data_IF_859594843471
#
_entry.id   IF_859594843471
#
_cell.length_a   1.000
_cell.length_b   1.000
_cell.length_c   1.000
_cell.angle_alpha   90.00
_cell.angle_beta   90.00
_cell.angle_gamma   90.00
#
_symmetry.space_group_name_H-M   'P 1'
#
loop_
_entity.id
_entity.type
_entity.pdbx_description
1 polymer ?
#
# COMPACT_ATOMS: atom_id res chain seq x y z
N UNK A 1 -38.86 0.31 5.06
CA UNK A 1 -39.42 2.12 4.90
C UNK A 1 -37.83 2.82 5.45
N UNK A 2 -37.74 3.96 4.66
CA UNK A 2 -36.63 4.77 4.72
C UNK A 2 -36.74 5.75 5.67
N UNK A 3 -35.93 5.77 6.69
CA UNK A 3 -35.87 6.35 8.14
C UNK A 3 -34.70 7.19 8.08
N UNK A 4 -34.65 8.69 8.45
CA UNK A 4 -34.21 9.68 8.53
C UNK A 4 -33.09 9.79 9.93
N UNK A 5 -33.67 8.90 10.57
CA UNK A 5 -32.96 8.78 12.12
C UNK A 5 -32.89 7.79 13.04
N UNK A 6 -32.97 6.45 12.35
CA UNK A 6 -32.54 5.34 12.81
C UNK A 6 -30.67 5.12 12.64
N UNK A 7 -29.99 5.02 13.73
CA UNK A 7 -28.32 4.45 13.76
C UNK A 7 -28.12 3.32 13.43
N UNK A 8 -27.35 2.98 12.63
CA UNK A 8 -26.90 1.65 12.51
C UNK A 8 -27.56 0.49 14.09
N UNK A 9 -26.83 0.80 15.39
CA UNK A 9 -27.41 0.32 16.16
C UNK A 9 -28.64 -0.07 16.76
N UNK A 10 -29.58 0.38 16.38
CA UNK A 10 -31.46 0.62 16.12
C UNK A 10 -32.15 -0.14 15.13
N UNK A 11 -30.87 0.03 13.64
CA UNK A 11 -31.86 -0.54 12.43
C UNK A 11 -31.26 -2.46 12.52
N UNK A 12 -29.60 -2.14 12.39
CA UNK A 12 -28.85 -3.52 12.58
C UNK A 12 -28.18 -3.67 13.25
N UNK A 13 -28.52 -4.27 14.74
CA UNK A 13 -27.59 -4.40 15.74
C UNK A 13 -27.03 -5.63 16.02
N UNK A 14 -27.09 -6.29 14.82
CA UNK A 14 -25.53 -7.54 14.18
C UNK A 14 -24.77 -6.83 13.95
N UNK A 15 -25.24 -6.23 12.56
CA UNK A 15 -24.26 -5.38 11.94
C UNK A 15 -23.29 -4.37 13.01
N UNK A 16 -23.55 -3.91 14.20
CA UNK A 16 -23.66 -2.88 14.87
C UNK A 16 -22.73 -3.26 15.91
N UNK A 17 -22.69 -4.78 16.25
CA UNK A 17 -22.24 -5.90 16.76
C UNK A 17 -20.36 -5.89 16.19
N UNK A 18 -20.79 -6.13 15.05
CA UNK A 18 -19.33 -6.91 14.33
C UNK A 18 -18.32 -5.62 14.33
N UNK A 19 -19.12 -4.34 13.91
CA UNK A 19 -18.38 -2.57 13.71
C UNK A 19 -17.66 -2.35 14.93
N UNK A 20 -18.64 -2.74 16.08
CA UNK A 20 -17.96 -2.56 17.66
C UNK A 20 -16.84 -3.46 17.73
N UNK A 21 -17.07 -4.81 17.69
CA UNK A 21 -15.77 -5.47 17.70
C UNK A 21 -14.75 -5.26 16.75
N UNK A 22 -14.78 -5.10 15.65
CA UNK A 22 -13.41 -4.66 14.88
C UNK A 22 -12.98 -3.52 15.21
N UNK A 23 -13.58 -2.05 16.49
CA UNK A 23 -12.83 -1.66 16.85
C UNK A 23 -12.51 -1.98 17.82
N UNK A 24 -12.62 -2.72 18.53
CA UNK A 24 -12.44 -2.93 19.87
C UNK A 24 -10.82 -3.85 19.50
N UNK A 25 -11.02 -4.49 18.46
CA UNK A 25 -9.52 -5.41 17.64
C UNK A 25 -8.91 -4.63 17.09
N UNK A 26 -8.84 -3.59 16.53
CA UNK A 26 -8.00 -2.16 16.13
C UNK A 26 -7.11 -1.47 17.57
N UNK A 27 -8.35 -1.65 18.23
CA UNK A 27 -7.81 -0.69 20.06
C UNK A 27 -6.80 -1.76 20.53
N UNK A 28 -7.28 -2.84 20.57
CA UNK A 28 -6.42 -4.03 21.75
C UNK A 28 -4.92 -4.78 20.78
N UNK A 29 -5.30 -4.65 19.88
CA UNK A 29 -4.27 -5.59 19.07
C UNK A 29 -3.16 -4.74 18.38
N UNK A 30 -2.08 -5.18 18.02
CA UNK A 30 -0.86 -4.22 17.38
C UNK A 30 -1.01 -4.74 15.76
N UNK A 31 -0.78 -3.53 14.89
CA UNK A 31 -0.95 -3.87 13.52
C UNK A 31 0.25 -3.74 12.87
N UNK A 32 0.45 -4.76 12.43
CA UNK A 32 2.08 -4.78 11.56
C UNK A 32 1.56 -4.99 9.92
N UNK A 33 0.70 -5.36 9.27
CA UNK A 33 0.41 -5.77 7.68
C UNK A 33 0.75 -4.11 7.35
N UNK A 34 2.15 -4.66 6.30
CA UNK A 34 2.31 -3.20 5.78
C UNK A 34 2.09 -2.55 4.85
N UNK A 35 0.45 -3.07 4.36
CA UNK A 35 -0.47 -1.96 3.64
C UNK A 35 -1.99 -1.62 4.44
N UNK A 36 -1.47 -1.94 6.02
CA UNK A 36 -2.89 -1.11 6.52
C UNK A 36 -2.32 0.17 7.10
N UNK A 37 -3.42 1.23 7.91
CA UNK A 37 -3.00 2.16 8.49
C UNK A 37 -4.39 2.85 8.85
N UNK A 38 -4.08 3.40 10.10
CA UNK A 38 -5.57 4.41 10.39
C UNK A 38 -5.64 5.50 10.08
N UNK A 39 -6.55 5.92 9.36
CA UNK A 39 -6.79 7.03 9.04
C UNK A 39 -7.30 8.31 10.19
N UNK A 40 -7.51 9.43 10.35
CA UNK A 40 -8.07 10.86 10.95
C UNK A 40 -9.39 10.31 10.74
N UNK A 41 -9.94 11.51 11.75
CA UNK A 41 -12.02 11.62 11.76
C UNK A 41 -12.47 12.15 10.73
N UNK A 42 -11.64 13.36 10.25
CA UNK A 42 -11.99 14.07 9.75
C UNK A 42 -12.21 13.37 7.70
N UNK A 43 -11.47 12.43 7.72
CA UNK A 43 -11.35 11.01 6.57
C UNK A 43 -12.63 10.41 6.86
N UNK A 44 -12.95 9.76 7.88
CA UNK A 44 -14.16 9.32 8.24
C UNK A 44 -14.80 10.15 7.68
N UNK A 45 -15.37 10.67 8.70
CA UNK A 45 -16.62 11.98 8.14
C UNK A 45 -16.72 12.34 6.80
N UNK A 46 -15.75 12.56 6.23
CA UNK A 46 -16.10 12.23 4.58
C UNK A 46 -16.77 11.64 3.84
N UNK A 47 -15.63 10.26 4.07
CA UNK A 47 -16.43 8.97 3.72
C UNK A 47 -18.02 8.90 4.18
N UNK A 48 -18.05 9.05 5.20
CA UNK A 48 -19.50 8.71 5.89
C UNK A 48 -20.45 9.78 5.19
N UNK A 49 -19.89 10.89 4.16
CA UNK A 49 -21.08 12.14 4.17
C UNK A 49 -22.19 11.87 2.94
N UNK A 50 -22.77 13.10 2.86
CA UNK A 50 -23.82 12.75 1.87
C UNK A 50 -23.53 12.92 0.81
N UNK A 51 -22.24 13.04 0.16
CA UNK A 51 -21.64 12.96 -1.00
C UNK A 51 -21.83 11.65 -1.58
N UNK A 52 -22.19 10.46 -0.40
CA UNK A 52 -22.37 9.03 -1.22
C UNK A 52 -23.67 8.74 -2.30
N UNK A 53 -24.81 10.11 -2.00
CA UNK A 53 -25.67 10.21 -2.56
C UNK A 53 -25.61 10.70 -4.45
N UNK A 54 -24.38 11.49 -4.36
CA UNK A 54 -24.68 12.23 -6.15
C UNK A 54 -24.00 11.36 -6.84
N UNK A 55 -24.42 11.17 -8.24
CA UNK A 55 -24.40 10.47 -9.23
C UNK A 55 -23.43 11.54 -10.41
N UNK A 56 -22.00 11.29 -10.28
CA UNK A 56 -21.55 12.28 -11.21
C UNK A 56 -20.11 11.40 -12.10
N UNK A 57 -20.79 11.13 -13.49
CA UNK A 57 -20.00 10.60 -14.17
C UNK A 57 -19.89 11.70 -15.23
N UNK A 58 -18.15 11.46 -15.66
CA UNK A 58 -17.42 12.48 -16.07
C UNK A 58 -16.53 13.26 -15.05
N UNK A 59 -15.98 14.29 -15.66
CA UNK A 59 -15.24 14.97 -14.78
C UNK A 59 -15.44 16.53 -14.64
N UNK A 60 -14.62 17.23 -13.08
CA UNK A 60 -14.94 18.57 -12.93
C UNK A 60 -15.30 19.55 -14.14
N UNK A 61 -16.61 20.20 -14.41
CA UNK A 61 -17.21 21.50 -14.82
C UNK A 61 -17.27 20.37 -16.69
N UNK A 62 -17.48 19.04 -16.96
CA UNK A 62 -17.61 18.01 -18.05
C UNK A 62 -18.38 16.97 -17.28
N UNK A 63 -19.10 17.30 -16.68
CA UNK A 63 -20.37 16.24 -15.61
C UNK A 63 -21.45 15.73 -17.01
N UNK A 64 -22.04 14.67 -17.23
CA UNK A 64 -22.95 14.00 -17.75
C UNK A 64 -24.08 14.17 -17.06
N UNK A 65 -24.27 14.57 -15.92
CA UNK A 65 -25.59 15.05 -15.16
C UNK A 65 -25.81 16.27 -14.47
N UNK A 66 -26.42 16.67 -14.10
CA UNK A 66 -26.60 18.19 -13.08
C UNK A 66 -26.03 18.37 -11.94
N UNK A 67 -26.56 19.35 -11.05
CA UNK A 67 -26.05 19.15 -9.87
C UNK A 67 -25.02 18.76 -9.20
N UNK A 68 -23.79 18.60 -9.96
CA UNK A 68 -22.46 18.64 -9.45
C UNK A 68 -21.30 19.56 -9.21
N UNK A 69 -21.87 21.05 -9.00
CA UNK A 69 -21.04 22.32 -8.86
C UNK A 69 -20.15 22.03 -6.99
N UNK A 70 -21.22 21.57 -6.28
CA UNK A 70 -20.02 20.90 -5.24
C UNK A 70 -19.30 20.28 -5.31
N UNK A 71 -19.51 18.85 -5.69
CA UNK A 71 -18.86 17.78 -5.93
C UNK A 71 -17.67 17.92 -7.02
N UNK A 72 -17.78 18.87 -7.84
CA UNK A 72 -16.47 19.31 -8.94
C UNK A 72 -15.66 19.63 -7.75
N UNK A 73 -16.09 20.60 -7.19
CA UNK A 73 -14.97 21.60 -5.95
C UNK A 73 -14.31 20.57 -5.25
N UNK A 74 -15.06 18.84 -4.74
CA UNK A 74 -14.20 18.05 -3.91
C UNK A 74 -12.99 17.22 -4.51
N UNK A 75 -13.55 17.22 -6.15
CA UNK A 75 -12.80 16.29 -6.67
C UNK A 75 -11.47 17.42 -7.16
N UNK A 76 -11.75 18.61 -7.58
CA UNK A 76 -11.02 19.10 -8.12
C UNK A 76 -9.48 19.95 -6.80
N UNK A 77 -10.02 19.94 -5.61
CA UNK A 77 -9.21 19.72 -4.35
C UNK A 77 -8.87 18.38 -4.34
N UNK A 78 -8.96 17.41 -4.58
CA UNK A 78 -8.08 16.43 -4.44
C UNK A 78 -7.01 16.22 -5.57
N UNK A 79 -7.46 16.76 -7.23
CA UNK A 79 -6.78 16.69 -7.66
C UNK A 79 -5.63 17.23 -7.61
N UNK A 80 -6.28 18.84 -7.08
CA UNK A 80 -4.54 20.39 -6.77
C UNK A 80 -3.99 19.78 -5.91
N UNK A 81 -4.57 19.31 -4.63
CA UNK A 81 -3.54 18.54 -3.77
C UNK A 81 -2.69 17.39 -3.88
N UNK A 82 -3.17 16.65 -4.76
CA UNK A 82 -2.24 15.20 -4.73
C UNK A 82 -1.23 15.02 -6.13
N UNK A 83 -1.66 16.72 -6.72
CA UNK A 83 -0.48 17.28 -8.11
C UNK A 83 0.37 17.95 -6.87
N UNK A 84 0.17 18.73 -6.11
CA UNK A 84 1.08 19.24 -5.19
C UNK A 84 2.16 18.47 -4.54
N UNK A 85 1.40 17.23 -3.86
CA UNK A 85 2.06 16.51 -2.94
C UNK A 85 3.14 15.71 -3.72
N UNK A 86 3.17 15.26 -4.98
CA UNK A 86 4.39 14.53 -5.76
C UNK A 86 4.74 15.43 -6.89
N UNK A 87 4.44 16.69 -6.83
CA UNK A 87 4.88 17.45 -8.10
C UNK A 87 4.62 16.96 -9.56
N UNK A 88 3.17 16.37 -9.50
CA UNK A 88 2.78 15.88 -10.77
C UNK A 88 2.17 17.22 -11.36
N UNK A 89 1.92 16.80 -12.78
CA UNK A 89 1.04 18.06 -13.86
C UNK A 89 -0.41 17.14 -14.02
N UNK A 90 -0.15 16.26 -14.19
CA UNK A 90 -1.53 15.17 -14.68
C UNK A 90 -1.94 14.50 -13.40
N UNK A 91 -3.07 14.53 -12.28
CA UNK A 91 -3.51 13.58 -11.67
C UNK A 91 -4.73 13.29 -12.25
N UNK A 92 -5.58 12.13 -11.66
CA UNK A 92 -6.91 11.08 -11.98
C UNK A 92 -7.45 10.79 -10.49
N UNK A 93 -8.41 11.53 -9.67
CA UNK A 93 -8.53 10.65 -8.19
C UNK A 93 -9.61 9.77 -8.25
N UNK A 94 -10.28 9.46 -9.46
CA UNK A 94 -11.18 8.48 -9.64
C UNK A 94 -11.08 7.11 -9.59
N UNK A 95 -9.89 6.38 -9.97
CA UNK A 95 -9.85 5.09 -9.15
C UNK A 95 -10.09 4.74 -8.27
N UNK A 96 -11.15 3.43 -8.37
CA UNK A 96 -11.58 3.24 -7.04
C UNK A 96 -10.89 2.24 -6.40
N UNK A 97 -9.41 1.39 -6.97
CA UNK A 97 -8.66 0.79 -6.07
C UNK A 97 -7.10 1.19 -7.04
N UNK A 98 -6.15 1.17 -6.26
CA UNK A 98 -4.39 0.98 -6.85
C UNK A 98 -4.81 0.07 -8.29
N UNK A 99 -5.61 -1.41 -7.97
CA UNK A 99 -5.88 -2.37 -9.42
C UNK A 99 -6.52 -2.15 -10.74
N UNK A 100 -7.57 -0.97 -9.61
CA UNK A 100 -8.13 -0.46 -10.97
C UNK A 100 -7.60 0.80 -11.98
N UNK A 101 -6.36 1.54 -11.15
CA UNK A 101 -6.08 2.71 -11.43
C UNK A 101 -4.73 2.03 -12.65
N UNK A 102 -4.36 1.08 -11.77
CA UNK A 102 -3.13 -0.13 -12.64
C UNK A 102 -3.47 -0.35 -13.95
N UNK A 103 -4.98 -1.14 -14.36
CA UNK A 103 -5.34 -1.37 -14.75
C UNK A 103 -5.94 -0.27 -16.39
N UNK A 104 -6.18 0.93 -15.75
CA UNK A 104 -6.59 2.28 -16.79
C UNK A 104 -5.46 2.56 -17.29
N UNK A 105 -4.27 2.48 -16.41
CA UNK A 105 -2.46 2.89 -17.30
C UNK A 105 -2.49 1.83 -18.22
N UNK A 106 -2.60 0.52 -18.21
CA UNK A 106 -2.33 -0.45 -19.34
C UNK A 106 -2.98 -0.39 -20.06
N UNK A 107 -4.66 -0.16 -19.75
CA UNK A 107 -5.90 0.16 -21.12
C UNK A 107 -5.58 1.60 -21.80
N UNK A 108 -4.59 2.38 -21.36
CA UNK A 108 -4.75 3.59 -22.04
C UNK A 108 -3.45 3.46 -23.05
N UNK A 109 -2.60 2.54 -23.26
CA UNK A 109 -1.53 2.64 -24.24
C UNK A 109 -0.96 1.07 -24.43
N UNK A 110 -1.61 -0.37 -24.56
CA UNK A 110 -1.56 -1.11 -24.55
C UNK A 110 -2.73 -2.21 -25.25
N UNK A 111 -2.69 -2.77 -25.68
CA UNK A 111 -3.47 -3.87 -26.49
C UNK A 111 -3.04 -4.90 -25.29
N UNK A 112 -4.61 -6.00 -25.88
CA UNK A 112 -4.20 -7.86 -25.74
C UNK A 112 -3.12 -7.98 -26.01
N UNK A 113 -2.17 -8.96 -25.45
CA UNK A 113 -1.26 -9.83 -26.26
C UNK A 113 0.34 -9.01 -25.88
N UNK A 114 0.05 -7.62 -25.57
CA UNK A 114 1.36 -6.82 -26.16
C UNK A 114 2.37 -7.09 -24.72
N UNK A 115 3.34 -6.89 -24.19
CA UNK A 115 4.39 -7.07 -23.99
C UNK A 115 4.73 -6.73 -22.60
N UNK A 116 4.63 -6.36 -21.65
CA UNK A 116 5.36 -6.19 -19.88
C UNK A 116 5.91 -7.12 -19.13
N UNK A 117 6.91 -5.66 -18.64
CA UNK A 117 8.19 -6.19 -17.59
C UNK A 117 7.88 -6.13 -16.48
N UNK A 118 7.50 -6.54 -15.33
CA UNK A 118 7.36 -6.93 -14.43
C UNK A 118 7.99 -7.41 -13.20
N UNK A 119 7.80 -6.79 -11.60
CA UNK A 119 8.33 -7.63 -10.82
C UNK A 119 7.70 -9.00 -10.42
N UNK A 120 8.62 -10.29 -10.62
CA UNK A 120 7.85 -10.95 -9.79
C UNK A 120 7.43 -11.29 -8.85
N UNK A 121 5.97 -11.85 -8.50
CA UNK A 121 5.19 -12.25 -6.79
C UNK A 121 6.25 -12.65 -6.16
N UNK A 122 6.89 -13.14 -6.59
CA UNK A 122 7.73 -14.48 -5.28
C UNK A 122 9.01 -13.46 -4.81
N UNK A 123 9.28 -12.19 -5.53
CA UNK A 123 10.57 -11.27 -4.95
C UNK A 123 9.70 -10.23 -4.57
N UNK A 124 8.32 -9.89 -4.50
CA UNK A 124 7.91 -8.88 -3.78
C UNK A 124 6.90 -8.26 -4.61
N UNK A 125 7.04 -8.54 -6.20
CA UNK A 125 5.93 -7.66 -6.75
C UNK A 125 4.83 -7.83 -6.23
N UNK A 126 3.56 -7.02 -7.05
CA UNK A 126 2.18 -7.11 -6.68
C UNK A 126 1.21 -7.66 -7.82
N UNK A 127 0.63 -8.33 -7.80
CA UNK A 127 -0.48 -9.14 -8.43
C UNK A 127 -0.53 -8.72 -9.94
N UNK A 128 -1.44 -7.16 -9.53
CA UNK A 128 -1.08 -6.38 -10.97
C UNK A 128 -0.22 -5.92 -11.72
N UNK A 129 1.36 -6.55 -11.63
CA UNK A 129 2.58 -6.47 -12.50
C UNK A 129 2.98 -7.84 -13.38
N UNK A 130 1.66 -8.25 -13.87
CA UNK A 130 1.73 -9.58 -14.51
C UNK A 130 1.51 -10.71 -13.88
N UNK A 131 1.09 -11.06 -12.97
CA UNK A 131 0.55 -12.18 -12.27
C UNK A 131 -0.01 -13.52 -12.54
N UNK A 132 -0.29 -14.05 -13.22
CA UNK A 132 -0.91 -14.89 -14.19
C UNK A 132 -2.62 -15.55 -13.90
N UNK A 133 -2.52 -15.24 -12.55
CA UNK A 133 -3.69 -15.40 -11.74
C UNK A 133 -4.90 -13.87 -11.68
N UNK A 134 -3.54 -12.60 -12.44
CA UNK A 134 -4.34 -11.62 -12.35
C UNK A 134 -4.45 -10.85 -13.67
N UNK A 135 -5.92 -10.31 -13.91
CA UNK A 135 -6.50 -9.61 -15.53
C UNK A 135 -4.51 -9.17 -15.76
N UNK A 136 -3.89 -8.57 -15.41
CA UNK A 136 -2.15 -8.50 -16.30
C UNK A 136 -1.44 -9.45 -16.61
N UNK A 137 -1.51 -10.50 -15.62
CA UNK A 137 -0.77 -11.69 -16.56
C UNK A 137 -1.73 -12.39 -17.78
N UNK A 138 -3.13 -11.77 -17.51
CA UNK A 138 -4.00 -12.64 -18.41
C UNK A 138 -4.28 -12.18 -19.76
N UNK A 139 -4.04 -11.16 -19.96
CA UNK A 139 -4.33 -9.94 -21.33
C UNK A 139 -2.62 -9.60 -22.12
N UNK A 140 -1.81 -9.39 -21.28
CA UNK A 140 -0.62 -9.07 -21.69
C UNK A 140 0.44 -10.26 -20.94
N UNK A 141 1.41 -10.28 -22.29
CA UNK A 141 2.47 -11.41 -22.10
C UNK A 141 3.33 -10.64 -20.76
N UNK A 142 3.17 -11.05 -20.01
CA UNK A 142 4.03 -10.80 -18.63
C UNK A 142 5.35 -11.30 -18.59
N UNK A 143 6.12 -10.74 -18.84
CA UNK A 143 7.74 -11.03 -18.15
C UNK A 143 8.12 -10.49 -17.30
N UNK A 144 9.05 -11.48 -16.43
CA UNK A 144 9.28 -11.33 -15.07
C UNK A 144 10.96 -10.87 -14.64
N UNK A 145 10.87 -9.91 -13.86
CA UNK A 145 12.36 -9.80 -13.26
C UNK A 145 12.12 -10.07 -11.76
N UNK A 146 13.50 -10.10 -11.13
CA UNK A 146 13.84 -10.63 -9.37
C UNK A 146 14.94 -9.86 -9.18
N UNK A 147 14.99 -10.65 -7.75
CA UNK A 147 16.37 -10.02 -7.13
C UNK A 147 17.41 -10.71 -7.01
N UNK A 148 18.50 -10.44 -7.28
CA UNK A 148 20.14 -11.08 -7.31
C UNK A 148 20.26 -12.19 -6.20
N UNK A 149 21.31 -12.86 -5.92
CA UNK A 149 21.52 -13.23 -4.64
C UNK A 149 21.88 -12.71 -3.48
N UNK A 150 21.82 -11.34 -3.48
CA UNK A 150 21.72 -10.37 -2.54
C UNK A 150 20.64 -10.10 -1.79
N UNK A 151 19.60 -10.49 -2.21
CA UNK A 151 18.22 -10.26 -2.52
C UNK A 151 18.35 -8.59 -2.70
N UNK A 152 18.69 -8.20 -3.52
CA UNK A 152 18.71 -6.39 -3.92
C UNK A 152 17.75 -6.63 -5.38
N UNK A 153 17.63 -5.73 -5.96
CA UNK A 153 16.71 -5.28 -7.43
C UNK A 153 18.06 -5.41 -8.58
N UNK A 154 18.00 -6.61 -8.93
CA UNK A 154 18.59 -6.93 -10.37
C UNK A 154 18.60 -6.04 -12.06
N UNK A 155 19.20 -4.79 -11.37
CA UNK A 155 19.06 -3.41 -12.78
C UNK A 155 19.58 -3.96 -14.04
N UNK A 156 20.74 -5.54 -14.02
CA UNK A 156 21.22 -6.08 -15.35
C UNK A 156 20.57 -6.72 -15.88
N UNK A 157 20.31 -7.77 -15.10
CA UNK A 157 19.04 -8.57 -15.38
C UNK A 157 17.71 -7.74 -15.82
N UNK A 158 16.97 -6.78 -15.24
CA UNK A 158 15.99 -6.15 -15.84
C UNK A 158 16.25 -5.17 -17.43
N UNK A 159 17.69 -4.99 -17.14
CA UNK A 159 18.23 -4.81 -18.48
C UNK A 159 18.66 -5.61 -19.82
N UNK A 160 19.09 -7.19 -19.31
CA UNK A 160 19.03 -8.21 -19.97
C UNK A 160 17.35 -8.59 -20.91
N UNK A 161 16.63 -8.93 -20.01
CA UNK A 161 15.19 -9.16 -20.38
C UNK A 161 14.26 -8.25 -21.06
N UNK A 162 14.99 -6.41 -20.85
CA UNK A 162 14.35 -5.48 -21.76
C UNK A 162 14.67 -5.70 -23.17
N UNK A 163 16.11 -5.66 -23.33
CA UNK A 163 16.90 -5.88 -24.73
C UNK A 163 16.06 -6.92 -25.14
N UNK A 164 16.13 -8.39 -24.81
CA UNK A 164 15.42 -9.73 -24.78
C UNK A 164 13.96 -9.55 -25.89
N UNK A 165 12.90 -9.46 -24.78
CA UNK A 165 11.61 -9.38 -24.66
C UNK A 165 10.74 -7.72 -25.58
N UNK A 166 11.99 -6.69 -25.49
CA UNK A 166 11.65 -5.56 -25.89
C UNK A 166 10.02 -5.31 -25.49
N UNK A 167 9.58 -5.50 -24.40
CA UNK A 167 8.38 -4.83 -23.99
C UNK A 167 7.86 -3.80 -23.88
N UNK A 168 6.57 -3.55 -24.36
CA UNK A 168 5.91 -1.72 -24.57
C UNK A 168 5.67 -1.03 -23.20
N UNK A 169 6.21 -1.53 -21.80
CA UNK A 169 6.03 -1.26 -20.84
C UNK A 169 6.79 -1.93 -19.71
N UNK A 170 7.79 -0.96 -18.69
CA UNK A 170 8.09 -2.03 -18.05
C UNK A 170 7.88 -1.14 -16.75
N UNK A 171 7.10 -2.38 -15.92
CA UNK A 171 5.90 -1.92 -14.59
C UNK A 171 7.30 -2.01 -13.20
N UNK A 172 7.35 -0.77 -12.43
CA UNK A 172 8.24 -1.10 -11.75
C UNK A 172 7.83 -0.70 -9.69
N UNK A 173 8.47 -1.30 -8.67
CA UNK A 173 7.38 -1.31 -7.92
C UNK A 173 6.98 -2.04 -7.48
N UNK A 174 7.16 -2.51 -5.72
CA UNK A 174 7.10 -3.76 -5.35
C UNK A 174 5.71 -3.69 -3.98
N UNK A 175 5.44 -4.76 -3.49
CA UNK A 175 4.60 -4.48 -1.95
C UNK A 175 5.33 -5.17 -0.92
N UNK A 176 6.39 -6.00 -1.30
CA UNK A 176 7.40 -6.73 -0.30
C UNK A 176 8.83 -6.16 -0.15
N UNK A 177 9.03 -5.24 -1.19
CA UNK A 177 10.61 -5.02 -0.90
C UNK A 177 10.97 -3.77 0.20
N UNK A 178 12.54 -4.27 0.31
CA UNK A 178 12.59 -3.20 2.01
C UNK A 178 13.56 -2.30 1.42
N UNK A 179 14.00 -2.48 0.38
CA UNK A 179 14.94 -1.31 0.13
C UNK A 179 14.63 0.09 -0.97
N UNK A 180 15.55 0.68 -1.36
CA UNK A 180 14.79 2.10 -2.36
C UNK A 180 15.01 1.13 -3.78
N UNK A 181 14.01 1.98 -4.41
CA UNK A 181 14.04 1.55 -5.60
C UNK A 181 14.68 2.93 -6.98
N UNK A 182 15.20 2.74 -7.43
CA UNK A 182 16.58 3.58 -8.11
C UNK A 182 15.73 3.59 -9.62
N UNK A 183 14.47 5.03 -9.59
CA UNK A 183 14.10 4.84 -10.51
C UNK A 183 14.42 5.65 -12.12
N UNK A 184 15.49 6.38 -11.45
CA UNK A 184 16.83 6.95 -13.01
C UNK A 184 16.97 5.78 -13.94
N UNK A 185 17.36 4.42 -12.87
CA UNK A 185 18.10 3.13 -13.77
C UNK A 185 16.88 3.07 -14.66
N UNK A 186 15.55 2.94 -14.31
CA UNK A 186 14.60 1.95 -14.46
C UNK A 186 13.98 2.69 -15.86
N UNK A 187 14.06 4.31 -15.64
CA UNK A 187 13.93 5.29 -17.05
C UNK A 187 14.75 5.48 -18.19
N UNK A 188 16.59 4.89 -18.00
CA UNK A 188 17.47 5.04 -18.65
C UNK A 188 17.10 3.20 -19.32
N UNK A 189 16.97 2.52 -18.24
CA UNK A 189 16.41 0.90 -19.41
C UNK A 189 15.11 0.85 -20.32
N UNK A 190 14.21 1.63 -19.53
CA UNK A 190 13.04 1.49 -20.77
C UNK A 190 13.31 2.71 -21.55
N UNK A 191 14.14 3.84 -21.99
CA UNK A 191 14.53 4.17 -22.79
C UNK A 191 15.52 3.85 -23.61
N UNK A 192 15.87 3.09 -23.41
CA UNK A 192 17.00 1.90 -24.25
C UNK A 192 15.83 0.60 -25.34
N UNK A 193 14.92 0.51 -25.08
CA UNK A 193 14.16 -0.16 -25.71
C UNK A 193 12.89 0.77 -26.05
N UNK A 194 12.93 1.76 -25.55
CA UNK A 194 11.39 2.63 -25.95
C UNK A 194 10.15 2.05 -25.65
N UNK A 195 10.26 1.32 -24.35
CA UNK A 195 9.09 1.45 -23.30
C UNK A 195 8.91 2.45 -22.70
N UNK A 196 7.60 2.54 -21.97
CA UNK A 196 6.84 3.36 -21.27
C UNK A 196 7.22 3.21 -20.21
N UNK A 197 7.87 3.82 -19.13
CA UNK A 197 8.06 3.30 -17.92
C UNK A 197 6.82 3.56 -16.93
N UNK A 198 6.14 2.60 -16.43
CA UNK A 198 5.10 2.53 -15.52
C UNK A 198 5.67 2.17 -14.02
N UNK A 199 5.35 2.94 -13.03
CA UNK A 199 6.03 2.98 -11.71
C UNK A 199 4.28 3.24 -10.64
N UNK A 200 4.28 1.72 -9.95
CA UNK A 200 3.37 1.82 -8.34
C UNK A 200 3.91 1.68 -7.58
N UNK A 201 3.97 2.78 -6.69
CA UNK A 201 4.18 3.49 -5.77
C UNK A 201 3.43 3.21 -4.52
N UNK A 202 2.37 2.47 -4.55
CA UNK A 202 1.61 2.35 -3.80
C UNK A 202 1.60 1.99 -2.14
N UNK A 203 3.08 1.53 -1.86
CA UNK A 203 3.52 0.87 -0.33
C UNK A 203 4.06 2.31 -0.07
N UNK A 204 4.63 2.75 -0.92
CA UNK A 204 5.94 3.97 -0.46
C UNK A 204 5.36 5.29 -0.69
N UNK A 205 3.91 5.39 -0.97
CA UNK A 205 3.38 6.95 -1.36
C UNK A 205 3.91 7.72 -0.30
N UNK A 206 3.25 7.34 1.06
CA UNK A 206 3.35 8.22 1.98
C UNK A 206 4.59 8.55 2.53
N UNK A 207 5.50 7.83 2.26
CA UNK A 207 7.13 8.11 2.29
C UNK A 207 7.34 9.16 1.16
N UNK A 208 7.15 8.73 0.03
CA UNK A 208 7.71 10.07 -1.02
C UNK A 208 6.76 11.25 -0.22
N UNK A 209 5.54 11.29 0.07
CA UNK A 209 5.13 12.35 0.21
C UNK A 209 5.60 13.27 1.41
N UNK A 210 6.47 12.05 2.14
CA UNK A 210 7.28 12.39 3.77
C UNK A 210 8.60 13.26 3.28
N UNK A 211 8.98 12.62 1.89
CA UNK A 211 10.42 13.08 1.26
C UNK A 211 11.68 11.81 2.22
N UNK A 212 11.19 11.27 2.35
CA UNK A 212 11.89 9.72 2.83
C UNK A 212 12.21 8.79 1.99
N UNK A 213 11.23 8.69 0.72
CA UNK A 213 11.81 8.26 -0.15
C UNK A 213 11.91 8.79 -1.74
N UNK A 214 12.31 8.53 -2.66
CA UNK A 214 12.65 8.73 -4.03
C UNK A 214 11.31 8.73 -4.67
N UNK A 215 11.28 10.03 -5.18
CA UNK A 215 9.84 10.02 -6.15
C UNK A 215 10.11 9.75 -7.30
N UNK A 216 9.34 8.75 -7.84
CA UNK A 216 8.87 8.60 -9.27
C UNK A 216 8.24 8.94 -10.27
N UNK A 217 7.79 10.58 -9.93
CA UNK A 217 7.18 11.47 -10.77
C UNK A 217 8.14 11.85 -12.04
N UNK A 218 9.05 12.21 -11.48
CA UNK A 218 10.32 12.91 -12.67
C UNK A 218 10.81 12.19 -13.69
N UNK A 219 10.50 10.49 -13.16
CA UNK A 219 11.51 9.52 -13.90
C UNK A 219 9.79 9.09 -14.86
N UNK A 220 9.45 8.41 -14.42
CA UNK A 220 7.96 7.79 -14.91
C UNK A 220 6.97 8.23 -16.59
N UNK A 221 6.75 7.98 -16.99
CA UNK A 221 5.20 8.25 -17.37
C UNK A 221 4.25 7.95 -16.77
N UNK A 222 3.85 6.99 -16.11
CA UNK A 222 2.74 6.95 -15.28
C UNK A 222 3.15 6.64 -13.81
N UNK A 223 2.60 7.17 -12.89
CA UNK A 223 2.46 6.85 -11.72
C UNK A 223 0.98 6.28 -11.11
N UNK A 224 1.01 5.34 -10.55
CA UNK A 224 -0.24 4.84 -9.68
C UNK A 224 0.29 4.40 -8.41
N UNK A 225 -0.95 4.95 -7.40
CA UNK A 225 -0.59 4.99 -5.94
C UNK A 225 -1.66 4.79 -5.72
N UNK A 226 -2.28 3.48 -4.35
CA UNK A 226 -3.15 3.66 -3.19
C UNK A 226 -3.12 4.71 -2.58
N UNK A 227 -4.33 4.76 -1.78
CA UNK A 227 -4.41 6.01 -0.87
C UNK A 227 -4.44 5.79 0.55
N UNK A 228 -4.69 4.37 0.72
CA UNK A 228 -4.42 3.71 2.42
C UNK A 228 -4.00 3.09 3.01
N UNK A 229 -2.26 3.29 2.50
CA UNK A 229 -1.27 2.05 3.31
C UNK A 229 -0.55 3.42 3.96
N UNK A 230 0.80 3.61 3.45
CA UNK A 230 1.88 5.01 3.85
C UNK A 230 0.79 6.31 4.35
N UNK A 231 0.04 6.58 2.79
CA UNK A 231 -0.41 7.63 2.51
C UNK A 231 -1.19 7.96 3.81
N UNK A 232 -2.20 6.71 4.10
CA UNK A 232 -2.57 7.10 5.49
C UNK A 232 -4.33 7.54 4.93
N UNK A 233 -5.03 7.55 3.89
CA UNK A 233 -5.78 7.97 3.50
C UNK A 233 -7.10 6.99 2.91
N UNK A 234 -8.42 7.29 2.92
CA UNK A 234 -9.21 6.43 2.61
C UNK A 234 -9.19 5.38 1.31
N UNK A 235 -9.46 4.33 1.70
CA UNK A 235 -9.31 2.98 0.31
C UNK A 235 -9.44 3.28 -1.18
N UNK A 236 -8.91 3.66 -2.13
CA UNK A 236 -8.69 3.86 -3.55
C UNK A 236 -7.37 4.18 -3.98
N UNK A 237 -7.56 5.08 -5.39
CA UNK A 237 -6.60 4.92 -5.97
C UNK A 237 -6.18 6.36 -6.78
N UNK A 238 -4.92 6.39 -7.49
CA UNK A 238 -4.87 7.64 -8.04
C UNK A 238 -3.75 7.22 -9.22
N UNK A 239 -3.80 7.80 -10.41
CA UNK A 239 -2.99 7.97 -11.21
C UNK A 239 -2.31 9.77 -11.38
N UNK A 240 -1.07 9.53 -11.63
CA UNK A 240 -0.13 10.76 -11.24
C UNK A 240 0.58 10.62 -13.16
N UNK A 241 1.24 11.78 -13.85
CA UNK A 241 1.46 11.80 -14.67
C UNK A 241 2.55 13.24 -14.39
N UNK A 242 3.70 13.14 -15.09
CA UNK A 242 4.78 14.43 -14.95
C UNK A 242 4.25 15.18 -16.09
N UNK A 243 3.25 14.96 -16.84
CA UNK A 243 2.72 15.78 -17.93
C UNK A 243 1.25 15.63 -18.44
N UNK A 244 0.45 16.63 -19.16
CA UNK A 244 -0.63 16.16 -19.54
C UNK A 244 -0.64 15.13 -21.26
N UNK A 245 0.06 14.47 -21.32
CA UNK A 245 0.36 13.79 -22.66
C UNK A 245 -0.44 12.80 -23.00
N UNK A 246 -1.00 12.07 -21.88
CA UNK A 246 -1.70 11.06 -21.82
C UNK A 246 -3.19 10.86 -21.05
N UNK A 247 -3.61 12.61 -20.99
CA UNK A 247 -4.87 12.89 -20.05
C UNK A 247 -6.08 12.02 -20.97
N UNK A 248 -5.81 12.35 -21.98
CA UNK A 248 -7.32 12.01 -22.83
C UNK A 248 -7.45 10.33 -22.72
N UNK A 249 -5.86 10.03 -22.99
CA UNK A 249 -6.01 8.29 -23.10
C UNK A 249 -6.88 7.49 -21.75
N UNK A 250 -6.01 8.30 -20.44
CA UNK A 250 -5.88 7.91 -19.11
C UNK A 250 -7.59 8.43 -18.24
N UNK A 251 -7.95 9.55 -18.90
CA UNK A 251 -9.21 9.62 -18.28
C UNK A 251 -10.92 8.89 -18.88
N UNK A 252 -10.46 8.43 -20.62
CA UNK A 252 -11.21 7.51 -21.14
C UNK A 252 -11.18 5.99 -20.44
N UNK A 253 -9.88 5.75 -20.06
CA UNK A 253 -9.65 4.40 -20.17
C UNK A 253 -10.42 4.55 -18.21
N UNK A 254 -10.72 5.38 -17.71
CA UNK A 254 -11.22 5.65 -16.09
C UNK A 254 -12.61 5.45 -16.69
N UNK A 255 -13.12 6.41 -17.16
CA UNK A 255 -14.36 6.35 -17.62
C UNK A 255 -14.17 7.26 -19.04
N UNK A 256 -15.56 6.54 -19.48
CA UNK A 256 -16.18 5.29 -19.29
C UNK A 256 -15.98 3.74 -19.41
N UNK A 257 -14.18 3.46 -19.47
CA UNK A 257 -14.10 2.27 -19.77
C UNK A 257 -14.21 1.41 -18.86
N UNK A 258 -13.28 1.38 -17.98
CA UNK A 258 -13.47 0.54 -16.23
C UNK A 258 -14.36 0.67 -15.66
N UNK A 259 -14.74 2.19 -15.33
CA UNK A 259 -15.56 2.81 -14.31
C UNK A 259 -16.85 3.45 -14.87
N UNK A 260 -17.96 3.70 -13.62
CA UNK A 260 -19.13 4.01 -14.32
C UNK A 260 -18.79 5.67 -13.03
N UNK A 261 -20.15 5.94 -12.45
CA UNK A 261 -20.12 6.91 -11.96
C UNK A 261 -18.79 6.95 -10.48
N UNK A 262 -18.16 8.10 -10.52
CA UNK A 262 -16.93 7.85 -9.21
C UNK A 262 -17.54 8.00 -8.20
N UNK A 263 -16.84 7.11 -7.03
CA UNK A 263 -17.40 7.38 -5.56
C UNK A 263 -17.19 9.17 -4.75
N UNK A 264 -17.84 9.49 -5.09
CA UNK A 264 -17.93 11.27 -4.60
C UNK A 264 -17.43 11.26 -3.36
N UNK A 265 -17.75 10.73 -2.29
CA UNK A 265 -17.48 10.74 -0.80
C UNK A 265 -16.06 10.10 -0.50
N UNK A 266 -15.25 8.99 -1.15
CA UNK A 266 -14.06 8.78 -1.17
C UNK A 266 -13.32 9.66 -1.98
N UNK A 267 -13.85 10.54 -2.82
CA UNK A 267 -12.72 11.32 -3.34
C UNK A 267 -12.84 12.81 -2.25
N UNK A 268 -13.48 13.32 -2.18
CA UNK A 268 -13.73 14.00 -0.73
C UNK A 268 -12.65 13.63 0.33
N UNK A 269 -13.25 12.29 0.82
CA UNK A 269 -11.87 11.85 1.90
C UNK A 269 -10.69 11.67 1.44
N UNK A 270 -10.31 11.86 0.23
CA UNK A 270 -8.64 11.78 -0.22
C UNK A 270 -8.61 13.26 -0.73
N UNK A 271 -9.21 14.28 -0.69
CA UNK A 271 -9.01 15.45 -0.68
C UNK A 271 -8.47 15.62 0.53
N UNK A 272 -9.34 15.25 2.00
CA UNK A 272 -9.21 14.97 3.27
C UNK A 272 -7.55 15.23 3.58
N UNK A 273 -7.36 13.48 3.13
CA UNK A 273 -5.69 12.61 3.41
C UNK A 273 -4.70 13.74 2.95
N UNK A 274 -5.12 14.34 1.67
CA UNK A 274 -3.91 14.71 0.73
C UNK A 274 -3.68 16.34 1.18
N UNK A 275 -4.58 16.95 2.05
CA UNK A 275 -4.43 18.00 2.71
C UNK A 275 -3.59 17.75 4.07
N UNK A 276 -3.76 17.02 4.85
CA UNK A 276 -2.75 16.40 5.73
C UNK A 276 -1.46 16.22 5.92
N UNK A 277 -1.32 15.18 4.08
CA UNK A 277 -0.13 14.48 3.84
C UNK A 277 0.83 15.75 3.26
N UNK A 278 0.31 17.18 3.14
CA UNK A 278 0.78 18.15 2.99
C UNK A 278 1.24 18.95 3.99
N UNK A 279 1.24 18.63 5.21
CA UNK A 279 0.90 19.38 6.56
C UNK A 279 2.57 18.88 7.13
N UNK A 280 3.36 19.81 7.91
CA UNK A 280 4.68 19.95 8.46
C UNK A 280 4.67 18.03 8.90
N UNK A 281 3.45 17.83 9.88
CA UNK A 281 3.66 16.56 10.72
C UNK A 281 3.74 15.26 10.03
N UNK A 282 3.39 15.35 8.79
CA UNK A 282 3.35 14.07 7.81
C UNK A 282 4.26 13.67 7.55
N UNK A 283 5.24 14.52 7.27
CA UNK A 283 7.09 14.51 6.81
C UNK A 283 7.56 14.04 8.81
N UNK A 284 7.24 14.66 9.88
CA UNK A 284 7.36 13.42 11.28
C UNK A 284 6.89 12.44 11.30
N UNK A 285 5.79 12.21 10.60
CA UNK A 285 5.37 10.67 10.83
C UNK A 285 5.89 10.16 9.48
N UNK A 286 6.07 10.44 8.41
CA UNK A 286 6.92 9.62 7.14
C UNK A 286 8.65 9.46 7.92
N UNK A 287 9.32 10.27 8.37
CA UNK A 287 10.30 9.83 8.92
C UNK A 287 10.59 8.84 10.32
N UNK A 288 9.48 8.84 10.96
CA UNK A 288 9.14 8.08 12.30
C UNK A 288 8.71 6.78 11.74
N UNK A 289 7.86 6.33 10.99
CA UNK A 289 7.78 5.02 10.00
C UNK A 289 9.11 4.58 9.61
N UNK A 290 10.23 5.21 9.18
CA UNK A 290 11.42 4.78 8.79
C UNK A 290 11.88 4.28 9.87
N UNK A 291 12.29 5.15 11.07
CA UNK A 291 12.93 5.16 12.00
C UNK A 291 12.34 3.62 12.88
N UNK A 292 11.04 3.29 12.89
CA UNK A 292 10.53 2.38 13.90
C UNK A 292 11.13 1.34 12.64
N UNK A 293 10.53 0.79 11.59
CA UNK A 293 10.91 -0.01 10.66
C UNK A 293 12.35 -0.17 10.34
N UNK A 294 13.47 0.59 10.88
CA UNK A 294 14.51 -0.06 11.36
C UNK A 294 15.10 -0.45 12.26
N UNK A 295 14.29 0.30 13.48
CA UNK A 295 14.50 -0.32 14.73
C UNK A 295 14.14 -1.43 14.78
N UNK A 296 12.78 -1.89 14.45
CA UNK A 296 12.25 -3.32 14.82
C UNK A 296 13.31 -4.48 13.88
N UNK A 297 13.43 -4.07 12.95
CA UNK A 297 14.74 -5.13 12.20
C UNK A 297 16.02 -5.18 12.57
N UNK A 298 16.70 -4.11 13.22
CA UNK A 298 17.77 -4.39 14.14
C UNK A 298 17.51 -5.31 15.46
N UNK A 299 16.76 -4.78 15.96
CA UNK A 299 16.00 -5.63 17.16
C UNK A 299 15.37 -7.04 16.79
N UNK A 300 15.05 -7.43 15.96
CA UNK A 300 15.26 -8.76 15.31
C UNK A 300 16.30 -9.71 14.98
N UNK A 301 17.26 -8.90 14.23
CA UNK A 301 18.65 -9.58 13.85
C UNK A 301 19.26 -9.59 15.55
N UNK A 302 19.20 -8.95 16.34
CA UNK A 302 20.21 -9.36 17.61
C UNK A 302 19.35 -10.36 18.27
N UNK A 303 18.14 -10.47 18.08
CA UNK A 303 17.58 -12.05 18.37
C UNK A 303 17.62 -13.00 17.94
N UNK A 304 18.89 -13.23 16.15
CA UNK A 304 19.17 -14.43 16.03
C UNK A 304 18.13 -14.80 14.65
N UNK A 305 17.09 -13.56 14.02
CA UNK A 305 16.16 -13.68 12.92
C UNK A 305 16.92 -12.90 12.30
N UNK A 306 16.77 -13.56 10.52
CA UNK A 306 17.38 -13.31 9.28
C UNK A 306 16.35 -12.20 8.85
N UNK A 307 16.53 -10.65 8.52
CA UNK A 307 15.74 -9.75 7.43
C UNK A 307 16.10 -10.16 6.02
N UNK A 308 15.48 -10.41 5.32
CA UNK A 308 15.60 -10.58 3.66
C UNK A 308 16.79 -8.74 3.36
N UNK A 309 17.50 -8.96 2.47
CA UNK A 309 18.49 -8.07 1.98
C UNK A 309 19.00 -7.55 3.24
N UNK A 310 19.10 -7.87 4.49
CA UNK A 310 20.03 -7.35 5.40
C UNK A 310 19.34 -5.92 6.19
N UNK A 311 18.49 -5.63 6.03
CA UNK A 311 18.61 -3.92 6.27
C UNK A 311 16.48 -3.50 5.71
N UNK A 312 16.39 -3.23 6.20
CA UNK A 312 15.22 -1.90 5.33
C UNK A 312 15.74 -0.01 5.49
N UNK A 313 14.75 -0.06 4.23
CA UNK A 313 15.33 1.13 3.86
C UNK A 313 13.90 2.36 3.21
N UNK A 314 12.93 1.25 4.12
CA UNK A 314 11.20 1.85 3.83
C UNK A 314 10.86 1.48 4.99
N UNK A 315 9.09 1.45 5.23
CA UNK A 315 8.49 1.33 5.95
C UNK A 315 8.14 -0.34 6.27
N UNK A 316 8.67 -1.26 5.53
CA UNK A 316 8.40 -2.42 5.42
C UNK A 316 9.71 -3.72 5.23
N UNK A 317 9.90 -4.73 5.92
CA UNK A 317 10.74 -5.59 5.83
C UNK A 317 10.38 -7.14 5.72
N UNK A 318 11.07 -8.32 5.63
CA UNK A 318 10.66 -9.25 5.16
C UNK A 318 11.38 -9.82 6.42
N UNK A 319 10.94 -10.87 7.19
CA UNK A 319 11.60 -12.02 8.09
C UNK A 319 11.71 -13.06 8.04
N UNK A 320 13.08 -13.77 7.53
CA UNK A 320 12.82 -14.80 7.29
C UNK A 320 12.88 -15.88 8.08
N UNK A 321 11.92 -16.47 8.65
CA UNK A 321 11.96 -17.70 9.61
C UNK A 321 12.39 -18.89 9.83
N UNK A 322 13.13 -19.71 8.95
CA UNK A 322 13.93 -20.76 8.60
C UNK A 322 15.24 -20.99 9.45
N UNK A 323 15.99 -19.56 10.26
CA UNK A 323 16.90 -20.08 11.38
C UNK A 323 16.06 -20.37 12.58
N UNK A 324 14.51 -20.15 12.95
CA UNK A 324 14.04 -20.87 13.66
C UNK A 324 13.23 -21.75 13.41
N UNK A 325 13.04 -22.55 12.46
CA UNK A 325 12.88 -23.91 11.93
C UNK A 325 10.99 -23.67 12.23
N UNK A 326 10.35 -22.68 12.21
CA UNK A 326 8.55 -22.21 11.95
C UNK A 326 8.51 -21.99 10.67
N UNK A 327 7.32 -22.09 10.23
CA UNK A 327 6.55 -21.52 8.72
C UNK A 327 5.96 -20.06 9.02
N UNK A 328 6.08 -19.16 8.25
CA UNK A 328 5.08 -18.05 7.91
C UNK A 328 3.97 -18.57 8.48
N UNK A 329 3.42 -19.41 8.45
CA UNK A 329 1.68 -19.73 8.18
C UNK A 329 1.90 -20.05 10.20
N UNK A 330 2.51 -20.89 10.92
CA UNK A 330 2.50 -21.27 11.99
C UNK A 330 2.91 -19.70 12.62
N UNK A 331 3.69 -18.87 12.46
CA UNK A 331 4.11 -17.68 12.87
C UNK A 331 3.25 -16.70 12.75
N UNK A 332 2.03 -16.64 11.85
CA UNK A 332 0.65 -15.44 11.85
C UNK A 332 -0.21 -16.23 12.79
N UNK A 333 -0.53 -17.87 12.88
CA UNK A 333 -1.48 -18.06 13.92
C UNK A 333 -0.54 -17.70 15.62
N UNK A 334 0.37 -17.84 15.80
CA UNK A 334 1.18 -17.78 17.48
C UNK A 334 0.64 -16.10 17.31
N UNK A 335 0.92 -15.32 16.43
CA UNK A 335 1.49 -13.73 16.77
C UNK A 335 0.11 -13.07 16.59
N UNK A 336 -0.80 -14.18 15.84
CA UNK A 336 -2.24 -13.74 16.23
C UNK A 336 -2.87 -14.12 17.55
N UNK A 337 -2.26 -15.26 18.18
CA UNK A 337 -2.73 -15.45 19.36
C UNK A 337 -2.20 -14.57 20.43
N UNK A 338 -0.95 -13.72 20.31
CA UNK A 338 -0.41 -12.87 21.12
C UNK A 338 -0.78 -10.82 20.86
N UNK A 339 -1.85 -10.92 20.04
CA UNK A 339 -2.65 -9.72 19.56
C UNK A 339 -1.43 -8.87 18.92
N UNK A 340 -1.03 -9.84 18.04
CA UNK A 340 0.53 -8.72 16.96
C UNK A 340 -0.21 -9.65 15.31
N UNK A 341 -1.18 -8.56 14.91
CA UNK A 341 -1.48 -8.99 13.56
C UNK A 341 -0.49 -8.95 12.20
N UNK A 342 -0.20 -9.72 11.69
CA UNK A 342 1.08 -9.71 10.58
C UNK A 342 0.10 -10.33 9.45
N UNK A 343 1.18 -10.89 8.36
CA UNK A 343 0.98 -11.71 7.21
C UNK A 343 2.17 -12.30 6.95
N UNK A 344 1.67 -13.69 6.45
CA UNK A 344 3.27 -14.48 6.11
C UNK A 344 3.68 -14.20 4.34
N UNK A 345 4.47 -14.12 4.54
CA UNK A 345 5.04 -13.76 2.96
C UNK A 345 5.82 -14.57 2.44
N UNK A 346 5.81 -15.54 1.26
CA UNK A 346 7.15 -15.78 0.59
C UNK A 346 8.41 -15.42 0.48
N UNK A 347 9.82 -15.51 0.75
CA UNK A 347 10.92 -15.20 0.75
C UNK A 347 11.58 -15.38 -0.39
N UNK A 348 12.07 -14.52 -0.68
CA UNK A 348 12.89 -14.71 -2.14
C UNK A 348 13.72 -16.29 -2.20
N UNK A 349 13.73 -17.21 -3.80
CA UNK A 349 13.62 -18.43 -2.86
C UNK A 349 12.93 -19.36 -2.30
N UNK A 350 11.92 -18.71 -2.08
CA UNK A 350 11.34 -19.52 -1.08
C UNK A 350 10.64 -21.40 -1.27
N UNK A 351 11.42 -22.50 -0.37
CA UNK A 351 11.11 -23.51 -0.74
C UNK A 351 9.79 -24.20 -0.19
N UNK A 352 8.87 -23.50 0.47
CA UNK A 352 7.50 -23.37 0.82
C UNK A 352 6.32 -23.17 0.10
N UNK A 353 5.48 -23.60 -0.12
CA UNK A 353 3.93 -23.02 -0.82
C UNK A 353 3.89 -22.17 -0.72
N UNK A 354 3.11 -21.11 -1.38
CA UNK A 354 2.49 -19.70 -1.42
C UNK A 354 1.38 -19.89 0.45
N UNK A 355 0.47 -21.06 0.64
CA UNK A 355 -0.01 -20.78 1.07
C UNK A 355 0.84 -21.02 3.11
N UNK A 356 1.85 -21.71 2.83
CA UNK A 356 2.65 -21.96 4.15
C UNK A 356 3.64 -21.28 4.36
N UNK A 357 4.87 -20.42 3.61
CA UNK A 357 5.39 -19.87 3.45
C UNK A 357 6.81 -19.91 4.37
N UNK A 358 7.84 -19.02 3.93
CA UNK A 358 9.16 -19.22 4.67
C UNK A 358 9.49 -17.86 5.91
N UNK A 359 8.40 -16.81 5.20
CA UNK A 359 8.77 -15.75 6.06
C UNK A 359 7.29 -15.22 6.86
N UNK A 360 7.41 -13.80 7.21
CA UNK A 360 6.73 -12.49 7.19
C UNK A 360 7.05 -11.39 7.05
N UNK A 361 6.20 -11.04 6.46
CA UNK A 361 6.14 -9.29 6.40
C UNK A 361 5.55 -8.78 7.31
N UNK A 362 6.41 -7.27 7.75
CA UNK A 362 6.40 -6.47 8.68
C UNK A 362 6.15 -4.96 8.30
N UNK A 363 5.67 -3.80 8.70
CA UNK A 363 5.30 -3.23 8.43
C UNK A 363 4.93 -2.40 9.42
N UNK A 364 5.86 -0.64 9.68
CA UNK A 364 5.24 0.14 10.44
C UNK A 364 4.69 1.27 10.43
N UNK A 365 3.99 1.34 9.27
CA UNK A 365 2.94 2.50 9.20
C UNK A 365 2.09 2.63 10.37
N UNK A 366 1.06 1.61 10.70
CA UNK A 366 -0.16 1.61 11.76
C UNK A 366 0.09 2.10 13.20
N UNK A 367 1.42 1.08 13.39
CA UNK A 367 2.04 1.58 14.75
C UNK A 367 2.49 3.30 14.86
N UNK A 368 3.41 3.67 13.65
CA UNK A 368 3.11 5.15 14.01
C UNK A 368 2.37 5.56 13.78
N UNK A 369 1.20 6.01 13.21
CA UNK A 369 0.19 6.53 13.36
C UNK A 369 -0.89 5.90 14.61
N UNK A 370 -0.78 5.41 15.38
CA UNK A 370 -0.94 5.10 16.57
C UNK A 370 -0.10 6.20 18.07
N UNK A 371 1.19 6.33 17.31
CA UNK A 371 2.10 7.15 18.22
C UNK A 371 3.13 6.43 18.74
N UNK A 372 3.74 5.17 18.02
CA UNK A 372 4.67 4.00 18.34
C UNK A 372 6.09 5.31 18.29
N UNK A 373 6.79 5.22 19.18
CA UNK A 373 8.60 5.81 19.44
C UNK A 373 9.08 4.35 18.88
N UNK A 374 10.29 5.03 18.61
CA UNK A 374 11.95 4.14 18.54
C UNK A 374 11.65 3.23 19.53
N UNK A 375 11.66 2.95 20.63
CA UNK A 375 11.72 2.37 21.95
C UNK A 375 10.54 1.50 22.19
N UNK A 376 9.32 1.95 21.60
CA UNK A 376 8.16 0.77 21.53
C UNK A 376 8.46 -0.16 20.60
N UNK A 377 9.12 0.55 19.39
CA UNK A 377 8.71 -0.12 17.95
C UNK A 377 10.03 -1.43 18.51
N UNK A 378 11.54 -1.25 19.53
CA UNK A 378 12.06 -2.01 19.64
C UNK A 378 11.65 -3.23 21.00
N UNK A 379 10.82 -2.74 21.77
CA UNK A 379 10.14 -3.30 22.94
C UNK A 379 9.04 -4.58 21.71
N UNK A 380 8.40 -3.76 20.64
CA UNK A 380 7.53 -4.66 19.79
C UNK A 380 8.37 -5.58 19.33
N UNK A 381 9.58 -5.48 18.60
CA UNK A 381 10.09 -6.48 18.15
C UNK A 381 10.89 -7.26 18.96
N UNK A 382 10.69 -7.04 20.01
CA UNK A 382 10.88 -8.34 21.25
C UNK A 382 10.10 -9.24 21.73
N UNK A 383 8.79 -8.73 21.56
CA UNK A 383 7.45 -9.31 22.08
C UNK A 383 7.45 -10.30 20.23
N UNK A 384 7.80 -10.20 19.52
CA UNK A 384 7.57 -10.64 18.32
C UNK A 384 8.67 -12.12 18.31
N UNK A 385 9.73 -11.73 18.73
CA UNK A 385 11.20 -12.56 18.93
C UNK A 385 9.95 -13.45 20.37
N UNK A 386 10.00 -13.41 21.15
CA UNK A 386 9.34 -13.99 21.91
C UNK A 386 8.36 -15.24 21.63
N UNK A 387 7.26 -14.50 20.60
CA UNK A 387 6.46 -15.61 20.13
C UNK A 387 7.27 -16.73 18.90
N UNK A 388 8.21 -15.72 18.56
CA UNK A 388 8.51 -17.17 17.03
C UNK A 388 9.25 -17.68 18.06
N UNK A 389 10.20 -17.44 19.03
CA UNK A 389 11.06 -18.23 19.80
C UNK A 389 10.16 -19.43 20.53
N UNK A 390 8.85 -19.22 21.21
CA UNK A 390 7.87 -20.29 21.70
C UNK A 390 6.58 -19.98 21.26
N UNK A 391 6.33 -20.64 19.86
CA UNK A 391 5.28 -20.20 19.32
C UNK A 391 4.01 -21.13 19.81
N UNK A 392 3.95 -22.09 20.28
CA UNK A 392 3.25 -23.07 21.00
C UNK A 392 2.90 -22.77 22.36
N UNK A 393 3.71 -22.17 23.17
CA UNK A 393 3.23 -21.96 24.73
C UNK A 393 2.64 -20.95 24.64
N UNK A 394 1.32 -21.30 25.31
CA UNK A 394 -0.02 -20.51 25.66
C UNK A 394 0.25 -20.00 26.49
N UNK A 395 1.37 -19.84 27.66
CA UNK A 395 1.58 -19.17 28.94
C UNK A 395 2.25 -17.95 28.31
N UNK A 396 3.42 -17.96 27.42
CA UNK A 396 3.94 -17.18 26.59
C UNK A 396 3.11 -16.45 25.95
N UNK A 397 2.54 -16.92 25.52
CA UNK A 397 1.50 -16.34 24.30
C UNK A 397 0.62 -15.35 24.78
N UNK A 398 0.01 -15.38 26.08
CA UNK A 398 -0.87 -15.09 27.34
C UNK A 398 -0.08 -13.84 27.40
N UNK A 399 1.17 -14.33 28.17
CA UNK A 399 2.07 -13.08 28.20
C UNK A 399 2.19 -11.83 27.53
N UNK A 400 3.12 -12.56 25.94
CA UNK A 400 2.87 -11.33 25.43
C UNK A 400 1.70 -10.75 24.91
N UNK A 401 0.83 -11.08 24.72
CA UNK A 401 -0.76 -10.77 24.37
C UNK A 401 -1.00 -9.09 25.52
N UNK A 402 -0.51 -9.53 26.66
CA UNK A 402 -1.07 -8.52 27.68
C UNK A 402 -0.19 -7.29 27.70
N UNK A 403 0.85 -7.63 27.47
CA UNK A 403 2.36 -6.77 27.30
C UNK A 403 1.87 -5.95 25.81
N UNK A 404 1.08 -6.67 24.84
CA UNK A 404 0.63 -5.95 23.59
C UNK A 404 -0.32 -5.28 23.62
N UNK A 405 -1.17 -5.61 24.83
CA UNK A 405 -2.27 -4.97 24.97
C UNK A 405 -1.65 -3.19 25.78
N UNK A 406 -1.04 -3.74 26.72
CA UNK A 406 -0.35 -2.40 27.14
C UNK A 406 0.52 -1.63 26.28
N UNK A 407 0.82 -2.06 25.07
CA UNK A 407 1.46 -0.83 24.22
C UNK A 407 0.49 -0.37 23.77
N UNK A 408 -0.03 -1.09 23.20
CA UNK A 408 -1.73 -0.77 22.92
C UNK A 408 -2.61 0.92 23.89
N UNK A 409 -2.47 0.41 24.89
CA UNK A 409 -3.27 1.02 26.02
C UNK A 409 -2.55 2.64 25.94
N UNK A 410 -1.07 2.16 26.13
CA UNK A 410 -0.67 3.82 26.04
C UNK A 410 -0.63 4.53 24.77
N UNK A 411 -1.29 4.14 23.38
CA UNK A 411 -1.15 4.72 21.99
C UNK A 411 -2.39 4.27 21.69
N UNK A 412 -3.49 5.08 22.16
CA UNK A 412 -5.00 4.23 21.34
C UNK A 412 -4.95 4.88 20.22
N UNK A 413 -5.88 3.92 19.53
CA UNK A 413 -6.55 4.60 17.72
C UNK A 413 -6.80 5.37 17.86
N UNK A 414 -7.93 4.96 18.14
CA UNK A 414 -9.54 5.95 18.56
C UNK A 414 -9.35 7.23 19.87
N UNK A 415 -9.47 8.05 20.16
CA UNK A 415 -9.56 9.24 21.25
C UNK A 415 -11.12 8.51 21.77
N UNK A 416 -10.51 8.83 23.04
CA UNK A 416 -11.35 8.81 24.30
C UNK A 416 -13.01 9.53 24.21
#
# INVERSE_FOLDING_TARGET
>A
MYSKSLTIAKYDPELAAAIAAEVERQQDHIELIASENYVSCAVMEAQGSQLTNKYAEGYPGKRYYGGCEHVDVAEQLAIDRVKKLFGAEYANVQPHSGSQANQAVYASVLKPGDTILGMSLAHGGHLTHGASVNISGKLYNAITYGLDENEVLDYAEVERLALEHKPKMIVAGASAYALQIDWAKFREIADKVGAYLFVDMAHYAGLVAGGEYPNPVPFADFVTTTTHKTLRGPRGGVILCRDNTHEKALNSAIFPSLQGGPLMHVIAAKAVAFKEALQPEFKQYAKQVKINAQAMAEELVKRGLRIVSGRTESHVFLVDLRPKNITGKAAEEALGKAHITINKNAIPNDPEKPFVTSGIRVGAAAITTRGFTEADARELANLLADVLDNPNDEANLTAVAAKAQALCAKNPVYGA
#
